data_IF_460998872986
#
_entry.id   IF_460998872986
#
_cell.length_a   1.000
_cell.length_b   1.000
_cell.length_c   1.000
_cell.angle_alpha   90.00
_cell.angle_beta   90.00
_cell.angle_gamma   90.00
#
_symmetry.space_group_name_H-M   'P 1'
#
loop_
_entity.id
_entity.type
_entity.pdbx_description
1 polymer ?
#
# COMPACT_ATOMS: atom_id res chain seq x y z
N UNK A 1 -13.93 -17.48 -71.61
CA UNK A 1 -14.16 -16.70 -70.49
C UNK A 1 -14.95 -17.90 -70.14
N UNK A 2 -14.61 -18.08 -68.69
CA UNK A 2 -15.31 -17.97 -67.47
C UNK A 2 -15.00 -17.70 -66.36
N UNK A 3 -15.58 -16.90 -65.33
CA UNK A 3 -15.52 -16.46 -64.74
C UNK A 3 -16.28 -17.66 -63.62
N UNK A 4 -16.75 -18.06 -62.21
CA UNK A 4 -15.53 -17.91 -61.22
C UNK A 4 -16.11 -19.50 -60.14
N UNK A 5 -15.10 -19.56 -59.24
CA UNK A 5 -15.43 -20.82 -58.67
C UNK A 5 -15.31 -20.39 -57.25
N UNK A 6 -15.93 -20.56 -56.03
CA UNK A 6 -15.77 -20.46 -54.58
C UNK A 6 -16.81 -21.17 -54.21
N UNK A 7 -17.25 -21.77 -52.68
CA UNK A 7 -16.38 -21.77 -51.98
C UNK A 7 -16.12 -23.68 -51.89
N UNK A 8 -15.46 -24.23 -50.91
CA UNK A 8 -15.38 -25.56 -50.48
C UNK A 8 -15.31 -25.09 -48.80
N UNK A 9 -16.79 -25.82 -48.52
CA UNK A 9 -17.64 -26.07 -46.51
C UNK A 9 -16.82 -27.17 -46.51
N UNK A 10 -15.91 -27.37 -45.30
CA UNK A 10 -15.25 -28.03 -44.33
C UNK A 10 -16.11 -28.02 -43.08
N UNK A 11 -17.01 -28.82 -42.90
CA UNK A 11 -17.28 -29.68 -41.30
C UNK A 11 -16.57 -30.72 -40.94
N UNK A 12 -16.38 -30.05 -39.85
CA UNK A 12 -15.13 -30.86 -39.01
C UNK A 12 -16.03 -30.85 -37.20
N UNK A 13 -16.99 -31.85 -36.91
CA UNK A 13 -17.11 -31.30 -35.86
C UNK A 13 -16.65 -32.06 -34.58
N UNK A 14 -15.89 -31.62 -33.83
CA UNK A 14 -15.69 -32.73 -32.35
C UNK A 14 -16.26 -31.58 -31.44
N UNK A 15 -17.32 -32.57 -30.56
CA UNK A 15 -17.85 -32.69 -29.23
C UNK A 15 -17.03 -32.78 -28.15
N UNK A 16 -16.28 -32.10 -27.55
CA UNK A 16 -15.48 -32.72 -26.47
C UNK A 16 -15.74 -31.67 -24.96
N UNK A 17 -16.89 -32.06 -24.40
CA UNK A 17 -17.32 -31.76 -23.27
C UNK A 17 -16.81 -31.94 -22.22
N UNK A 18 -16.64 -30.88 -21.61
CA UNK A 18 -15.57 -30.57 -20.58
C UNK A 18 -16.28 -29.52 -19.51
N UNK A 19 -16.87 -29.87 -18.23
CA UNK A 19 -17.52 -29.11 -17.42
C UNK A 19 -16.30 -28.77 -16.85
N UNK A 20 -16.12 -27.11 -16.48
CA UNK A 20 -14.85 -26.67 -15.75
C UNK A 20 -15.93 -25.23 -15.20
N UNK A 21 -16.45 -25.56 -14.00
CA UNK A 21 -17.11 -24.78 -13.45
C UNK A 21 -16.07 -24.12 -12.43
N UNK A 22 -15.87 -23.17 -13.05
CA UNK A 22 -14.58 -22.12 -12.70
C UNK A 22 -16.01 -20.73 -11.80
N UNK A 23 -15.63 -21.25 -10.30
CA UNK A 23 -16.06 -20.23 -9.74
C UNK A 23 -15.08 -19.62 -9.41
N UNK A 24 -14.76 -18.56 -10.13
CA UNK A 24 -14.03 -17.51 -9.82
C UNK A 24 -14.63 -16.80 -8.66
N UNK A 25 -13.46 -17.15 -7.64
CA UNK A 25 -13.59 -16.42 -6.41
C UNK A 25 -12.84 -14.53 -7.00
N UNK A 26 -14.20 -13.76 -7.03
CA UNK A 26 -13.91 -12.28 -7.43
C UNK A 26 -13.33 -11.78 -6.22
N UNK A 27 -11.85 -11.70 -6.22
CA UNK A 27 -11.29 -11.09 -5.31
C UNK A 27 -11.82 -9.70 -5.40
N UNK A 28 -12.14 -9.40 -3.86
CA UNK A 28 -12.63 -7.93 -3.69
C UNK A 28 -11.40 -7.00 -4.02
N UNK A 29 -12.05 -6.86 -4.87
CA UNK A 29 -11.54 -5.38 -5.67
C UNK A 29 -11.55 -3.69 -5.17
N UNK A 30 -9.97 -3.85 -3.89
CA UNK A 30 -10.26 -2.61 -3.70
C UNK A 30 -10.49 -1.12 -4.61
N UNK A 31 -11.73 -0.94 -4.38
CA UNK A 31 -11.53 0.55 -5.43
C UNK A 31 -10.88 1.87 -4.50
N UNK A 32 -9.98 2.72 -4.92
CA UNK A 32 -9.93 4.10 -4.31
C UNK A 32 -11.21 5.46 -5.25
N UNK A 33 -11.50 5.94 -4.04
CA UNK A 33 -12.31 6.67 -4.47
C UNK A 33 -11.79 8.44 -4.59
N UNK A 34 -12.57 9.11 -5.54
CA UNK A 34 -11.97 10.60 -5.38
C UNK A 34 -12.30 11.05 -4.60
N UNK A 35 -11.55 12.40 -4.03
CA UNK A 35 -12.10 13.16 -2.72
C UNK A 35 -13.30 14.00 -3.16
N UNK A 36 -13.07 14.27 -4.67
CA UNK A 36 -14.28 15.17 -5.12
C UNK A 36 -15.31 15.11 -5.08
N UNK A 37 -16.25 15.62 -4.35
CA UNK A 37 -17.66 15.34 -4.02
C UNK A 37 -18.61 14.85 -5.07
N UNK A 38 -18.53 15.56 -6.33
CA UNK A 38 -19.14 15.09 -7.75
C UNK A 38 -18.37 13.81 -8.67
N UNK A 39 -17.36 13.74 -8.65
CA UNK A 39 -16.36 12.39 -8.73
C UNK A 39 -17.16 11.57 -8.18
N UNK A 40 -16.74 11.83 -6.74
CA UNK A 40 -16.76 10.40 -5.55
C UNK A 40 -18.95 9.93 -5.87
N UNK A 41 -19.62 10.81 -5.99
CA UNK A 41 -20.91 10.40 -6.11
C UNK A 41 -21.21 9.71 -7.11
N UNK A 42 -20.69 10.05 -8.84
CA UNK A 42 -20.85 9.31 -9.95
C UNK A 42 -20.14 7.96 -9.44
N UNK A 43 -19.43 7.47 -9.03
CA UNK A 43 -18.05 6.35 -8.89
C UNK A 43 -18.71 5.70 -7.78
N UNK A 44 -19.44 6.55 -6.75
CA UNK A 44 -20.38 4.93 -5.98
C UNK A 44 -21.69 5.18 -6.30
N UNK A 45 -22.37 5.94 -7.10
CA UNK A 45 -23.62 5.38 -8.24
C UNK A 45 -23.44 4.57 -8.89
N UNK A 46 -22.38 4.40 -9.35
CA UNK A 46 -21.90 3.13 -10.81
C UNK A 46 -21.97 2.12 -10.09
N UNK A 47 -20.49 2.20 -8.74
CA UNK A 47 -20.46 0.96 -8.07
C UNK A 47 -21.97 0.11 -7.64
N UNK A 48 -22.83 1.12 -7.15
CA UNK A 48 -24.37 0.20 -6.57
C UNK A 48 -24.97 0.33 -7.61
N UNK A 49 -25.12 0.47 -9.08
CA UNK A 49 -25.62 0.42 -9.68
C UNK A 49 -25.04 -1.40 -11.20
N UNK A 50 -23.91 -1.55 -10.30
CA UNK A 50 -23.89 -2.94 -10.64
C UNK A 50 -24.15 -4.13 -10.08
N UNK A 51 -25.23 -5.10 -10.91
CA UNK A 51 -26.38 -6.03 -10.51
C UNK A 51 -25.38 -6.82 -9.71
N UNK A 52 -24.40 -7.26 -10.03
CA UNK A 52 -23.91 -8.42 -9.69
C UNK A 52 -23.20 -8.01 -7.76
N UNK A 53 -22.83 -6.78 -7.77
CA UNK A 53 -22.45 -5.84 -6.95
C UNK A 53 -23.52 -6.02 -5.87
N UNK A 54 -24.97 -5.49 -6.01
CA UNK A 54 -26.31 -5.60 -5.29
C UNK A 54 -26.91 -6.39 -4.55
N UNK A 55 -26.24 -7.95 -5.52
CA UNK A 55 -26.78 -9.23 -4.61
C UNK A 55 -25.33 -9.93 -3.72
N UNK A 56 -24.95 -9.17 -3.45
CA UNK A 56 -23.53 -9.49 -2.17
C UNK A 56 -23.83 -9.17 -1.01
N UNK A 57 -24.14 -9.35 0.01
CA UNK A 57 -24.66 -9.27 1.12
C UNK A 57 -23.33 -8.37 1.95
N UNK A 58 -22.31 -8.38 1.33
CA UNK A 58 -20.91 -7.94 2.19
C UNK A 58 -21.09 -6.54 1.09
N UNK A 59 -21.63 -6.38 0.31
CA UNK A 59 -21.21 -5.72 -0.39
C UNK A 59 -21.31 -3.90 -0.01
N UNK A 60 -21.98 -3.64 0.86
CA UNK A 60 -22.27 -2.24 1.56
C UNK A 60 -20.92 -2.24 2.55
N UNK A 61 -20.89 -3.24 3.21
CA UNK A 61 -19.70 -3.31 4.50
C UNK A 61 -18.34 -3.09 3.50
N UNK A 62 -17.69 -3.38 2.51
CA UNK A 62 -16.84 -3.84 1.58
C UNK A 62 -16.51 -2.09 0.87
N UNK A 63 -17.69 -1.84 0.28
CA UNK A 63 -17.75 -0.63 -0.35
C UNK A 63 -17.71 0.79 0.67
N UNK A 64 -18.18 0.50 2.28
CA UNK A 64 -17.85 1.37 3.13
C UNK A 64 -16.41 1.56 4.06
N UNK A 65 -16.23 0.60 3.77
CA UNK A 65 -15.00 0.42 4.18
C UNK A 65 -13.55 1.23 3.48
N UNK A 66 -14.14 1.03 1.27
CA UNK A 66 -13.12 1.59 0.90
C UNK A 66 -13.39 2.99 0.78
N UNK A 67 -14.60 3.39 1.18
CA UNK A 67 -15.04 4.90 1.57
C UNK A 67 -14.22 5.30 2.17
N UNK A 68 -13.82 5.07 3.44
CA UNK A 68 -13.25 5.41 4.67
C UNK A 68 -11.95 5.34 3.98
N UNK A 69 -10.96 4.39 3.63
CA UNK A 69 -10.02 4.06 3.05
C UNK A 69 -9.63 5.21 2.05
N UNK A 70 -10.53 5.38 1.47
CA UNK A 70 -10.38 6.38 0.45
C UNK A 70 -9.56 7.96 0.85
N UNK A 71 -10.06 8.00 2.57
CA UNK A 71 -10.05 9.23 3.17
C UNK A 71 -11.16 10.16 2.82
N UNK A 72 -12.49 9.62 2.49
CA UNK A 72 -13.72 10.43 1.77
C UNK A 72 -14.06 10.88 3.63
N UNK A 73 -14.73 12.39 3.79
CA UNK A 73 -15.03 12.31 4.27
C UNK A 73 -17.00 11.92 4.97
N UNK A 74 -16.57 11.62 6.33
CA UNK A 74 -17.92 10.53 6.64
C UNK A 74 -18.75 11.28 6.27
N UNK A 75 -19.80 12.21 6.27
CA UNK A 75 -20.51 13.41 5.52
C UNK A 75 -20.70 12.97 4.16
N UNK A 76 -19.50 13.15 3.69
CA UNK A 76 -19.74 13.10 2.34
C UNK A 76 -20.01 11.36 1.68
N UNK A 77 -18.98 10.61 2.34
CA UNK A 77 -19.19 9.22 1.81
C UNK A 77 -20.56 8.97 2.06
N UNK A 78 -21.31 9.30 3.33
CA UNK A 78 -23.00 9.42 3.29
C UNK A 78 -23.88 9.85 2.40
N UNK A 79 -23.90 10.71 1.86
CA UNK A 79 -24.05 11.68 1.03
C UNK A 79 -24.11 10.80 -0.31
N UNK A 80 -23.16 10.46 -0.99
CA UNK A 80 -22.93 9.95 -2.40
C UNK A 80 -23.09 8.30 -1.90
N UNK A 81 -23.91 7.69 -0.70
CA UNK A 81 -24.36 6.14 -0.48
C UNK A 81 -25.67 6.24 -0.88
N UNK A 82 -25.79 7.32 -0.07
CA UNK A 82 -27.42 7.58 0.23
C UNK A 82 -28.02 8.42 -0.94
N UNK A 83 -27.96 9.17 -2.66
CA UNK A 83 -27.99 9.80 -3.56
C UNK A 83 -27.65 7.94 -4.13
N UNK A 84 -26.34 7.15 -4.18
CA UNK A 84 -26.39 6.06 -4.97
C UNK A 84 -27.50 5.50 -4.92
N UNK A 85 -28.30 5.30 -4.01
CA UNK A 85 -28.90 3.80 -3.73
C UNK A 85 -28.35 2.86 -3.29
N UNK A 86 -27.06 2.85 -2.46
CA UNK A 86 -26.26 1.99 -2.41
C UNK A 86 -26.90 0.58 -1.28
N UNK A 87 -28.00 0.98 -0.82
CA UNK A 87 -28.80 -0.28 0.39
C UNK A 87 -29.89 0.91 1.07
N UNK A 88 -30.64 0.29 2.37
CA UNK A 88 -31.27 1.29 2.65
C UNK A 88 -30.82 2.33 3.57
N UNK A 89 -30.90 3.31 4.23
CA UNK A 89 -31.10 4.35 4.86
C UNK A 89 -30.89 4.01 6.16
N UNK A 90 -31.34 3.02 6.91
CA UNK A 90 -31.07 2.51 7.92
C UNK A 90 -29.80 1.77 7.59
N UNK A 91 -29.60 0.68 6.95
CA UNK A 91 -28.23 0.02 6.69
C UNK A 91 -27.13 0.98 6.30
N UNK A 92 -27.28 1.83 5.68
CA UNK A 92 -26.25 2.94 5.20
C UNK A 92 -25.80 3.41 6.35
N UNK A 93 -26.87 3.68 7.16
CA UNK A 93 -25.90 4.68 8.35
C UNK A 93 -25.06 3.71 9.56
N UNK A 94 -25.81 2.66 9.58
CA UNK A 94 -25.63 1.44 10.21
C UNK A 94 -24.30 1.30 10.32
N UNK A 95 -23.60 0.75 9.02
CA UNK A 95 -22.46 0.47 8.48
C UNK A 95 -21.57 1.68 8.50
N UNK A 96 -21.97 2.65 8.18
CA UNK A 96 -21.18 4.06 8.20
C UNK A 96 -20.93 4.45 9.72
N UNK A 97 -21.34 4.11 10.79
CA UNK A 97 -20.86 4.76 12.30
C UNK A 97 -20.44 3.70 12.97
N UNK A 98 -20.48 2.67 12.33
CA UNK A 98 -20.15 1.12 13.05
C UNK A 98 -18.85 1.42 12.58
N UNK A 99 -18.03 1.31 11.35
CA UNK A 99 -16.73 1.76 10.68
C UNK A 99 -16.13 2.73 11.12
N UNK A 100 -16.87 3.95 11.30
CA UNK A 100 -16.15 5.12 11.35
C UNK A 100 -16.23 5.60 12.94
N UNK A 101 -17.08 5.00 13.70
CA UNK A 101 -17.09 5.16 15.10
C UNK A 101 -17.61 6.43 15.54
N UNK A 102 -17.70 6.89 17.08
CA UNK A 102 -18.01 8.08 17.58
C UNK A 102 -17.84 8.98 16.87
N UNK A 103 -16.33 9.41 16.49
CA UNK A 103 -16.06 10.59 15.59
C UNK A 103 -16.79 10.98 14.54
N UNK A 104 -17.10 9.74 14.17
CA UNK A 104 -17.65 10.23 12.50
C UNK A 104 -19.32 9.78 12.88
N UNK A 105 -20.15 9.57 13.77
CA UNK A 105 -21.33 10.04 14.37
C UNK A 105 -21.96 11.20 13.45
N UNK A 106 -21.47 12.64 14.03
CA UNK A 106 -22.54 13.70 14.22
C UNK A 106 -21.96 14.10 12.79
N UNK A 107 -21.40 14.05 11.90
CA UNK A 107 -20.99 14.07 10.44
C UNK A 107 -21.96 13.51 9.81
N UNK A 108 -22.15 12.15 10.07
CA UNK A 108 -23.08 11.36 9.34
C UNK A 108 -24.84 11.63 9.62
N UNK A 109 -24.91 11.56 10.95
CA UNK A 109 -26.17 12.36 11.35
C UNK A 109 -26.73 13.65 10.92
N UNK A 110 -25.74 14.53 10.97
CA UNK A 110 -26.17 15.85 10.20
C UNK A 110 -26.49 15.68 8.72
N UNK A 111 -25.76 14.87 7.98
CA UNK A 111 -25.66 15.09 6.38
C UNK A 111 -27.44 14.28 6.14
N UNK A 112 -27.55 12.76 7.08
CA UNK A 112 -28.58 12.13 6.54
C UNK A 112 -29.93 13.05 6.65
N UNK A 113 -30.45 14.04 7.80
CA UNK A 113 -30.92 14.86 8.28
C UNK A 113 -30.99 15.55 7.06
N UNK A 114 -29.76 16.24 6.44
CA UNK A 114 -29.96 17.32 5.53
C UNK A 114 -30.62 16.87 3.97
N UNK A 115 -30.34 15.76 4.01
CA UNK A 115 -30.92 14.93 2.48
C UNK A 115 -32.46 14.17 2.77
N UNK A 116 -32.71 13.31 3.96
CA UNK A 116 -33.93 13.18 4.51
C UNK A 116 -35.03 14.22 5.29
N UNK A 117 -34.66 15.00 5.49
CA UNK A 117 -35.34 15.78 6.74
C UNK A 117 -36.01 15.33 7.53
N UNK A 118 -36.47 16.70 8.65
CA UNK A 118 -37.13 15.76 9.99
C UNK A 118 -38.10 14.75 10.26
N UNK A 119 -38.72 14.40 9.15
CA UNK A 119 -39.48 13.22 9.59
C UNK A 119 -38.87 12.02 9.83
N UNK A 120 -37.22 11.92 8.83
CA UNK A 120 -36.51 10.57 8.77
C UNK A 120 -35.62 10.61 10.64
N UNK A 121 -35.67 11.66 11.17
CA UNK A 121 -34.88 11.70 12.23
C UNK A 121 -34.83 10.60 13.49
N UNK A 122 -35.88 10.01 13.82
CA UNK A 122 -36.05 9.02 14.31
C UNK A 122 -34.87 8.01 14.05
N UNK A 123 -35.81 7.55 12.81
CA UNK A 123 -35.04 6.23 12.24
C UNK A 123 -33.33 6.69 11.79
N UNK A 124 -32.82 7.87 11.08
CA UNK A 124 -31.79 8.29 11.61
C UNK A 124 -30.93 7.62 13.09
N UNK A 125 -31.34 8.58 14.11
CA UNK A 125 -30.93 8.11 14.94
C UNK A 125 -30.85 6.98 16.03
N UNK A 126 -32.27 6.07 15.36
CA UNK A 126 -31.55 4.83 15.28
C UNK A 126 -31.18 4.28 14.78
N UNK A 127 -30.56 4.16 13.49
CA UNK A 127 -29.42 3.70 12.97
C UNK A 127 -28.14 3.61 13.64
N UNK A 128 -27.66 5.68 13.69
CA UNK A 128 -26.85 5.78 14.03
C UNK A 128 -26.27 5.01 15.73
N UNK A 129 -27.07 5.01 16.64
CA UNK A 129 -27.19 3.97 17.65
C UNK A 129 -26.86 2.69 18.04
N UNK A 130 -27.70 2.04 16.84
CA UNK A 130 -26.90 0.84 16.45
C UNK A 130 -25.95 0.52 16.00
N UNK A 131 -25.42 1.68 15.02
CA UNK A 131 -23.83 1.27 14.81
C UNK A 131 -22.53 1.59 15.92
N UNK A 132 -23.24 2.55 16.28
CA UNK A 132 -22.69 3.09 17.90
C UNK A 132 -22.14 1.42 18.88
N UNK A 133 -22.94 0.92 18.55
CA UNK A 133 -23.32 -0.35 19.71
C UNK A 133 -22.71 -1.05 19.39
N UNK A 134 -22.68 -1.21 17.94
CA UNK A 134 -21.95 -2.77 17.18
C UNK A 134 -20.34 -2.35 17.36
N UNK A 135 -20.41 -1.09 17.34
CA UNK A 135 -19.04 -0.63 16.68
C UNK A 135 -18.33 -0.75 18.60
N UNK A 136 -19.08 -0.53 19.45
CA UNK A 136 -18.54 -0.47 20.61
C UNK A 136 -18.38 -1.93 20.89
N UNK A 137 -19.39 -2.67 20.73
CA UNK A 137 -19.29 -4.42 20.69
C UNK A 137 -18.21 -4.86 20.09
N UNK A 138 -17.42 -4.28 18.89
CA UNK A 138 -16.38 -4.72 18.23
C UNK A 138 -14.89 -3.98 19.15
N UNK A 139 -15.13 -3.07 20.26
CA UNK A 139 -13.82 -2.41 20.77
C UNK A 139 -14.21 -3.51 22.06
N UNK A 140 -15.16 -3.93 22.77
CA UNK A 140 -14.92 -4.19 24.21
C UNK A 140 -14.73 -5.83 23.87
N UNK A 141 -14.71 -6.23 22.87
CA UNK A 141 -14.46 -7.40 23.14
C UNK A 141 -13.24 -7.88 22.78
N UNK A 142 -12.21 -7.95 23.83
CA UNK A 142 -10.90 -8.74 24.04
C UNK A 142 -10.69 -9.79 23.09
N UNK A 143 -9.86 -9.25 22.49
CA UNK A 143 -9.58 -9.89 20.70
C UNK A 143 -9.52 -10.82 20.92
N UNK A 144 -10.85 -11.52 20.45
CA UNK A 144 -11.07 -13.28 19.93
C UNK A 144 -10.28 -13.21 19.01
N UNK A 145 -9.84 -14.39 18.87
CA UNK A 145 -8.86 -14.44 18.11
C UNK A 145 -9.39 -15.02 16.05
N UNK A 146 -10.71 -14.75 16.05
CA UNK A 146 -12.04 -14.92 15.18
C UNK A 146 -12.32 -14.10 14.11
N UNK A 147 -12.01 -12.89 14.89
CA UNK A 147 -11.76 -11.37 13.89
C UNK A 147 -10.79 -11.32 13.24
N UNK A 148 -10.22 -11.98 12.31
CA UNK A 148 -9.04 -12.30 11.35
C UNK A 148 -8.82 -10.49 11.10
N UNK A 149 -8.00 -9.94 12.05
CA UNK A 149 -7.08 -8.54 11.27
C UNK A 149 -6.80 -9.17 9.73
N UNK A 150 -7.44 -9.00 8.42
CA UNK A 150 -6.41 -9.74 7.66
C UNK A 150 -4.97 -9.38 7.09
N UNK A 151 -4.46 -7.69 7.48
CA UNK A 151 -3.45 -7.90 7.57
C UNK A 151 -2.82 -6.98 8.49
N UNK A 152 -1.51 -6.67 8.38
CA UNK A 152 -0.84 -6.60 9.58
C UNK A 152 0.36 -5.46 8.58
N UNK A 153 1.44 -5.06 9.90
CA UNK A 153 2.82 -4.87 9.31
C UNK A 153 3.78 -4.88 10.58
N UNK A 154 5.16 -5.73 10.13
CA UNK A 154 6.26 -6.25 10.85
C UNK A 154 6.97 -5.31 10.57
N UNK A 155 7.71 -5.14 11.67
CA UNK A 155 8.79 -4.28 11.84
C UNK A 155 9.81 -4.90 12.17
N UNK A 156 11.17 -4.65 11.82
CA UNK A 156 12.46 -5.42 11.66
C UNK A 156 13.47 -3.93 11.62
N UNK A 157 13.12 -3.99 13.32
CA UNK A 157 14.14 -2.82 13.63
C UNK A 157 15.98 -3.60 13.41
N UNK A 158 16.85 -2.44 13.08
CA UNK A 158 18.55 -3.06 12.94
C UNK A 158 19.26 -2.92 14.29
N UNK A 159 18.47 -2.35 15.22
CA UNK A 159 18.92 -2.27 16.80
C UNK A 159 17.70 -3.15 17.37
N UNK A 160 17.73 -4.04 18.85
CA UNK A 160 17.33 -4.07 19.61
C UNK A 160 16.15 -5.31 19.27
N UNK A 161 14.96 -5.65 19.82
CA UNK A 161 14.63 -6.90 20.67
C UNK A 161 13.12 -7.48 19.38
N UNK A 162 13.53 -8.38 18.73
CA UNK A 162 12.24 -9.25 17.86
C UNK A 162 11.38 -8.81 16.95
N UNK A 163 11.18 -9.40 16.14
CA UNK A 163 9.63 -8.36 14.89
C UNK A 163 8.70 -8.03 15.47
N UNK A 164 8.69 -6.66 15.78
CA UNK A 164 7.18 -6.73 16.47
C UNK A 164 5.96 -6.43 15.14
N UNK A 165 4.98 -6.94 15.20
CA UNK A 165 3.44 -6.93 14.89
C UNK A 165 2.83 -5.69 15.07
N UNK A 166 2.58 -4.59 13.95
CA UNK A 166 1.34 -3.68 14.26
C UNK A 166 0.05 -4.01 13.63
N UNK A 167 -0.82 -4.18 14.24
CA UNK A 167 -2.53 -4.81 12.97
C UNK A 167 -3.06 -3.75 13.50
N UNK A 168 -3.76 -3.22 12.65
CA UNK A 168 -5.14 -2.04 12.60
C UNK A 168 -6.44 -2.41 11.98
N UNK A 169 -7.05 -2.31 12.19
CA UNK A 169 -8.56 -2.57 11.65
C UNK A 169 -9.30 -1.69 10.37
N UNK A 170 -8.11 -0.52 10.30
CA UNK A 170 -8.29 0.35 9.11
C UNK A 170 -6.78 0.38 7.96
N UNK A 171 -6.56 -0.08 7.39
CA UNK A 171 -5.71 -0.55 6.40
C UNK A 171 -4.55 0.22 6.12
N UNK A 172 -4.73 1.93 5.59
CA UNK A 172 -4.41 2.92 5.69
C UNK A 172 -3.76 3.09 6.99
N UNK A 173 -4.03 3.04 8.48
CA UNK A 173 -3.51 3.42 9.27
C UNK A 173 -2.36 2.60 9.72
N UNK A 174 -1.92 1.51 9.17
CA UNK A 174 -1.23 0.33 9.32
C UNK A 174 0.12 0.94 8.28
N UNK A 175 0.24 1.78 7.58
CA UNK A 175 1.28 2.74 7.12
C UNK A 175 1.27 4.21 7.29
N UNK A 176 0.08 4.64 7.30
CA UNK A 176 0.05 6.19 7.66
C UNK A 176 0.15 6.61 8.98
N UNK A 177 0.25 5.32 10.04
CA UNK A 177 0.74 5.63 11.42
C UNK A 177 1.27 4.69 12.24
N UNK A 178 2.43 4.70 11.46
CA UNK A 178 3.62 3.46 11.66
C UNK A 178 3.49 3.90 13.31
N UNK A 179 4.76 2.72 14.39
CA UNK A 179 4.99 3.00 15.44
C UNK A 179 5.96 4.07 15.51
N UNK A 180 5.84 5.13 16.21
CA UNK A 180 6.69 6.17 15.87
C UNK A 180 7.74 6.15 17.05
N UNK A 181 9.08 6.60 17.07
CA UNK A 181 10.10 6.21 17.61
C UNK A 181 11.37 5.82 16.80
N UNK A 182 11.69 5.48 15.63
CA UNK A 182 12.25 5.10 14.22
C UNK A 182 12.73 6.39 13.97
N UNK A 183 14.28 6.66 14.00
CA UNK A 183 14.98 7.67 13.01
C UNK A 183 14.49 7.64 11.24
N UNK A 184 14.32 6.11 10.70
CA UNK A 184 14.28 5.61 9.46
C UNK A 184 12.86 4.55 9.46
N UNK A 185 12.15 5.21 8.76
CA UNK A 185 11.09 3.63 8.48
C UNK A 185 10.84 3.45 6.92
N UNK A 186 11.33 2.10 6.72
CA UNK A 186 11.78 1.58 5.14
C UNK A 186 10.79 0.83 4.84
N UNK A 187 10.29 1.10 4.40
CA UNK A 187 8.58 0.38 3.93
C UNK A 187 9.10 -0.53 2.36
N UNK A 188 9.10 -1.65 2.66
CA UNK A 188 9.60 -2.59 1.81
C UNK A 188 7.82 -2.99 0.59
N UNK A 189 7.89 -2.35 -0.53
CA UNK A 189 7.29 -3.15 -1.54
C UNK A 189 6.95 -3.92 -2.56
N UNK A 190 6.08 -4.66 -2.73
CA UNK A 190 6.03 -5.54 -3.52
C UNK A 190 6.18 -4.59 -5.07
N UNK A 191 6.89 -5.25 -6.04
CA UNK A 191 6.37 -4.85 -7.61
C UNK A 191 5.06 -5.35 -8.18
N UNK A 192 5.01 -4.81 -9.48
CA UNK A 192 3.96 -6.15 -10.74
C UNK A 192 4.30 -6.90 -10.87
N UNK A 193 3.36 -8.25 -10.49
CA UNK A 193 3.65 -9.45 -11.11
C UNK A 193 4.48 -10.34 -10.26
N UNK A 194 4.23 -10.19 -8.79
CA UNK A 194 4.55 -10.97 -7.99
C UNK A 194 4.74 -12.03 -7.41
N UNK A 195 3.69 -12.60 -7.83
CA UNK A 195 3.21 -13.61 -7.38
C UNK A 195 3.15 -14.88 -8.58
N UNK A 196 3.65 -14.34 -10.06
CA UNK A 196 3.97 -14.81 -11.04
C UNK A 196 5.22 -14.46 -11.67
N UNK A 197 6.20 -14.07 -10.52
CA UNK A 197 7.64 -13.45 -10.85
C UNK A 197 8.31 -14.54 -11.74
N UNK A 198 9.37 -13.81 -12.52
CA UNK A 198 10.02 -14.62 -13.26
C UNK A 198 11.34 -15.11 -11.92
N UNK A 199 12.08 -16.19 -12.48
CA UNK A 199 12.78 -17.49 -11.36
C UNK A 199 13.74 -16.13 -11.17
N UNK A 200 14.28 -15.14 -11.59
CA UNK A 200 15.02 -14.24 -11.17
C UNK A 200 14.62 -13.16 -10.39
N UNK A 201 13.75 -12.44 -10.41
CA UNK A 201 12.52 -11.81 -9.64
C UNK A 201 12.13 -12.32 -8.27
N UNK A 202 11.66 -13.75 -8.64
CA UNK A 202 11.64 -14.88 -7.46
C UNK A 202 12.46 -15.03 -6.63
N UNK A 203 13.98 -15.18 -7.14
CA UNK A 203 15.17 -15.44 -6.26
C UNK A 203 14.89 -13.88 -5.86
N UNK A 204 15.22 -12.35 -6.16
CA UNK A 204 15.32 -11.84 -5.88
C UNK A 204 14.47 -11.38 -4.16
N UNK A 205 12.96 -11.27 -4.48
CA UNK A 205 12.51 -11.71 -3.27
C UNK A 205 12.67 -12.26 -2.29
N UNK A 206 13.12 -13.75 -2.65
CA UNK A 206 13.19 -14.71 -1.22
C UNK A 206 14.38 -14.49 -0.96
N UNK A 207 15.32 -13.71 -1.90
CA UNK A 207 16.84 -13.51 -0.48
C UNK A 207 16.07 -11.73 0.22
N UNK A 208 15.60 -11.13 -0.66
CA UNK A 208 15.40 -10.09 0.11
C UNK A 208 14.91 -9.83 1.99
N UNK A 209 13.47 -10.90 1.43
CA UNK A 209 12.97 -11.42 2.68
C UNK A 209 13.78 -12.29 3.72
N UNK A 210 14.72 -13.44 3.09
CA UNK A 210 15.59 -14.28 3.94
C UNK A 210 16.43 -13.07 4.90
N UNK A 211 17.03 -12.16 3.96
CA UNK A 211 18.06 -11.31 5.16
C UNK A 211 16.93 -10.59 5.58
N UNK A 212 16.01 -10.06 5.28
CA UNK A 212 15.50 -8.97 6.36
C UNK A 212 15.08 -9.86 7.69
N UNK A 213 14.50 -11.03 7.31
CA UNK A 213 13.95 -12.20 8.46
C UNK A 213 15.16 -12.35 9.07
N UNK A 214 16.42 -12.93 8.98
CA UNK A 214 17.63 -13.57 9.33
C UNK A 214 18.84 -12.71 9.51
N UNK A 215 18.94 -11.51 9.09
CA UNK A 215 20.57 -10.56 9.67
C UNK A 215 19.51 -9.17 10.12
N UNK A 216 18.85 -8.75 10.15
CA UNK A 216 18.01 -7.30 11.02
C UNK A 216 17.61 -8.07 12.09
N UNK A 217 17.18 -9.18 12.50
CA UNK A 217 16.54 -9.58 13.60
C UNK A 217 17.78 -10.05 14.44
N UNK A 218 18.22 -9.18 15.24
CA UNK A 218 19.54 -9.32 16.34
C UNK A 218 18.83 -9.60 17.79
N UNK A 219 19.39 -10.66 18.09
CA UNK A 219 18.77 -11.53 19.45
C UNK A 219 19.56 -10.93 20.61
N UNK A 220 19.54 -9.52 20.92
CA UNK A 220 20.02 -9.32 22.38
C UNK A 220 18.85 -8.81 23.75
N UNK A 221 18.41 -9.79 24.16
CA UNK A 221 17.53 -9.83 25.22
C UNK A 221 17.05 -8.71 26.22
N UNK A 222 17.57 -7.25 25.68
CA UNK A 222 17.47 -6.20 26.17
C UNK A 222 16.40 -5.06 25.52
N UNK A 223 15.02 -5.31 25.85
CA UNK A 223 14.24 -4.65 25.64
C UNK A 223 13.67 -3.12 25.40
N UNK A 224 14.96 -2.67 24.73
CA UNK A 224 14.77 -0.96 24.23
C UNK A 224 14.29 -1.09 23.66
N UNK A 225 12.50 -0.36 23.64
CA UNK A 225 11.79 0.21 22.58
C UNK A 225 12.45 1.32 21.25
N UNK A 226 11.69 1.40 20.57
CA UNK A 226 12.14 2.02 18.96
C UNK A 226 13.04 3.50 19.54
N UNK A 227 14.19 3.67 18.79
CA UNK A 227 15.11 4.77 19.17
C UNK A 227 15.27 5.66 17.74
N UNK A 228 15.82 6.65 17.92
CA UNK A 228 15.61 7.43 16.74
C UNK A 228 16.74 6.93 15.55
N UNK A 229 18.16 6.63 16.80
CA UNK A 229 19.52 5.71 15.52
C UNK A 229 19.03 4.25 15.11
N UNK A 230 17.64 4.03 15.42
CA UNK A 230 17.40 2.39 15.22
C UNK A 230 17.00 3.05 13.50
N UNK A 231 17.07 2.59 12.51
CA UNK A 231 16.39 2.05 11.00
C UNK A 231 15.52 1.34 11.68
N UNK A 232 14.86 1.01 11.17
CA UNK A 232 13.37 -0.13 10.67
C UNK A 232 12.91 -0.21 9.38
N UNK A 233 12.85 -1.69 8.98
CA UNK A 233 12.32 -2.18 8.14
C UNK A 233 10.86 -2.71 8.16
N UNK A 234 9.63 -2.39 7.66
CA UNK A 234 8.24 -2.11 7.53
C UNK A 234 7.76 -3.15 6.41
N UNK A 235 7.52 -4.64 6.80
CA UNK A 235 6.67 -5.22 5.66
C UNK A 235 5.29 -5.63 5.94
N UNK A 236 4.52 -5.33 4.67
CA UNK A 236 3.14 -5.54 4.94
C UNK A 236 3.02 -7.26 4.85
N UNK A 237 2.59 -7.19 5.71
CA UNK A 237 1.57 -8.75 5.84
C UNK A 237 0.29 -9.25 6.20
N UNK A 238 0.17 -10.39 5.72
CA UNK A 238 -1.44 -11.32 6.02
C UNK A 238 -0.98 -11.75 7.16
N UNK A 239 -2.29 -11.94 8.05
CA UNK A 239 -2.27 -12.42 9.46
C UNK A 239 -2.51 -13.68 9.38
N UNK A 240 -3.64 -14.22 7.88
CA UNK A 240 -3.57 -15.52 7.95
C UNK A 240 -2.32 -16.58 7.87
N UNK A 241 -1.49 -16.14 7.44
CA UNK A 241 0.31 -16.49 7.18
C UNK A 241 0.91 -16.20 8.20
N UNK A 242 0.59 -16.11 9.30
CA UNK A 242 1.58 -15.76 10.77
C UNK A 242 2.55 -17.22 10.89
N UNK A 243 3.71 -16.88 11.36
CA UNK A 243 4.49 -17.99 11.66
C UNK A 243 5.37 -19.00 10.35
N UNK A 244 4.34 -18.29 9.43
CA UNK A 244 5.63 -18.81 8.07
C UNK A 244 6.51 -17.95 8.06
N UNK A 245 7.64 -18.50 6.95
CA UNK A 245 8.83 -18.10 6.74
C UNK A 245 8.30 -16.33 5.96
N UNK A 246 9.08 -15.36 6.17
CA UNK A 246 8.38 -14.21 5.96
C UNK A 246 7.89 -13.91 4.29
N UNK A 247 8.49 -14.18 3.65
CA UNK A 247 8.36 -14.52 2.09
C UNK A 247 6.89 -14.79 1.74
N UNK A 248 6.33 -15.77 2.50
CA UNK A 248 4.79 -16.26 2.43
C UNK A 248 4.05 -15.38 3.90
N UNK A 249 4.06 -14.55 4.01
CA UNK A 249 3.43 -13.72 4.98
C UNK A 249 3.57 -12.35 4.34
N UNK A 250 3.59 -12.58 3.23
CA UNK A 250 3.63 -10.83 2.37
C UNK A 250 2.34 -10.38 2.34
N UNK A 251 1.74 -9.59 2.51
CA UNK A 251 0.37 -9.19 1.84
C UNK A 251 0.74 -8.44 0.62
N UNK A 252 0.27 -9.45 -0.41
CA UNK A 252 0.06 -8.62 -1.88
C UNK A 252 -0.85 -7.52 -2.47
N UNK A 253 -1.95 -7.75 -1.54
CA UNK A 253 -3.06 -6.97 -1.88
C UNK A 253 -2.34 -5.52 -0.90
N UNK A 254 -2.31 -5.16 0.33
CA UNK A 254 -1.81 -4.16 0.98
C UNK A 254 -0.62 -3.96 0.22
N UNK A 255 0.43 -4.45 -0.13
CA UNK A 255 1.01 -4.16 -0.74
C UNK A 255 1.03 -3.35 -2.13
N UNK A 256 0.41 -3.63 -2.94
CA UNK A 256 -0.15 -3.37 -4.18
C UNK A 256 -1.13 -1.80 -4.21
N UNK A 257 -1.79 -1.98 -2.71
CA UNK A 257 -2.50 -0.92 -2.29
C UNK A 257 -1.50 0.43 -1.93
N UNK A 258 -0.35 0.31 -1.28
CA UNK A 258 0.92 1.07 -0.72
C UNK A 258 1.08 1.95 -1.87
N UNK A 259 1.41 0.72 -3.12
CA UNK A 259 1.96 1.34 -4.03
C UNK A 259 1.29 1.94 -5.19
N UNK A 260 -0.02 1.82 -5.27
CA UNK A 260 -0.69 2.60 -5.78
C UNK A 260 -0.75 4.26 -5.40
N UNK A 261 -1.18 3.97 -3.82
CA UNK A 261 -1.22 5.57 -2.99
C UNK A 261 -0.18 6.19 -3.52
N UNK A 262 1.36 5.21 -3.31
CA UNK A 262 2.37 6.16 -3.71
C UNK A 262 2.71 6.81 -5.24
N UNK A 263 2.03 5.78 -5.80
CA UNK A 263 2.16 6.15 -7.12
C UNK A 263 1.41 7.32 -7.39
N UNK A 264 0.28 7.76 -6.93
CA UNK A 264 -0.56 8.56 -7.12
C UNK A 264 -0.10 9.89 -6.22
N UNK A 265 0.31 9.91 -5.71
CA UNK A 265 1.48 10.78 -4.62
C UNK A 265 2.51 11.52 -5.21
N UNK A 266 3.21 10.43 -6.08
CA UNK A 266 4.08 11.10 -6.33
C UNK A 266 3.73 11.78 -7.91
N UNK A 267 2.36 11.20 -8.69
CA UNK A 267 2.43 12.14 -9.72
C UNK A 267 1.80 13.22 -9.23
N UNK A 268 1.45 13.59 -8.24
CA UNK A 268 0.39 14.70 -7.74
C UNK A 268 1.71 16.08 -7.67
N UNK A 269 2.81 15.33 -7.05
CA UNK A 269 4.78 15.90 -6.32
C UNK A 269 5.08 16.10 -7.76
N UNK A 270 4.79 15.96 -9.43
CA UNK A 270 5.41 15.87 -10.14
C UNK A 270 6.38 15.07 -10.93
N UNK A 271 6.71 14.20 -9.45
CA UNK A 271 7.47 12.72 -10.04
C UNK A 271 6.41 11.30 -11.08
N UNK A 272 5.99 12.19 -12.15
CA UNK A 272 5.80 11.07 -13.17
C UNK A 272 6.65 9.86 -13.70
N UNK A 273 7.80 10.33 -14.28
CA UNK A 273 8.53 8.59 -14.28
C UNK A 273 8.60 7.63 -13.31
N UNK A 274 8.99 8.53 -11.96
CA UNK A 274 8.63 7.36 -11.16
C UNK A 274 7.50 6.67 -10.76
N UNK A 275 6.65 7.29 -10.32
CA UNK A 275 5.10 6.51 -10.56
C UNK A 275 5.18 5.43 -11.80
N UNK A 276 5.67 5.63 -12.52
CA UNK A 276 5.42 4.91 -13.46
C UNK A 276 6.33 3.95 -13.81
N UNK A 277 7.28 4.03 -13.05
CA UNK A 277 8.76 2.97 -12.64
C UNK A 277 7.78 2.13 -11.78
N UNK A 278 7.08 2.38 -10.46
CA UNK A 278 6.45 1.87 -9.22
C UNK A 278 5.27 1.53 -10.05
N UNK A 279 4.22 2.06 -10.83
CA UNK A 279 3.55 0.97 -11.08
C UNK A 279 3.89 -0.15 -12.25
N UNK A 280 4.67 -0.25 -12.96
CA UNK A 280 5.14 -1.17 -14.02
C UNK A 280 6.16 -1.92 -13.75
N UNK A 281 7.48 -1.53 -12.55
CA UNK A 281 8.53 -2.31 -12.49
C UNK A 281 8.33 -3.54 -11.75
N UNK A 282 9.03 -4.85 -11.74
CA UNK A 282 9.12 -6.08 -10.97
C UNK A 282 9.63 -5.71 -9.70
N UNK A 283 10.17 -4.66 -8.89
CA UNK A 283 10.23 -4.24 -7.59
C UNK A 283 11.38 -5.32 -6.92
N UNK A 284 11.49 -5.98 -5.93
CA UNK A 284 11.04 -5.06 -4.56
C UNK A 284 11.62 -3.20 -4.54
N UNK A 285 10.56 -2.50 -4.52
CA UNK A 285 10.78 -1.19 -4.23
C UNK A 285 10.67 -0.72 -2.69
N UNK A 286 12.21 -0.21 -1.98
CA UNK A 286 12.12 0.28 -0.49
C UNK A 286 12.47 1.86 -0.59
N UNK A 287 10.93 1.87 0.29
CA UNK A 287 10.95 3.89 0.27
C UNK A 287 11.19 3.68 1.63
N UNK A 288 12.19 4.76 1.64
CA UNK A 288 12.33 4.95 3.81
C UNK A 288 12.17 6.80 3.21
N UNK A 289 11.63 6.73 4.85
CA UNK A 289 10.98 8.30 5.48
C UNK A 289 11.34 8.26 6.84
N UNK A 290 11.58 9.65 7.06
CA UNK A 290 11.91 10.13 8.31
C UNK A 290 10.34 10.05 9.68
N UNK A 291 9.05 10.51 8.53
CA UNK A 291 8.06 10.28 9.68
C UNK A 291 7.84 9.13 9.33
N UNK A 292 6.75 9.03 10.63
CA UNK A 292 5.84 7.15 11.00
C UNK A 292 4.71 6.88 10.12
N UNK A 293 5.47 7.69 8.87
CA UNK A 293 4.12 7.73 7.60
C UNK A 293 4.68 7.79 6.45
N UNK A 294 4.17 6.60 5.35
CA UNK A 294 4.65 6.06 3.78
C UNK A 294 4.41 7.52 3.17
N UNK A 295 3.26 8.11 3.03
CA UNK A 295 2.65 9.59 2.60
C UNK A 295 2.94 11.05 3.63
N UNK A 296 4.52 11.55 3.84
CA UNK A 296 4.60 12.35 4.46
C UNK A 296 3.65 13.76 4.63
N UNK A 297 3.58 14.26 5.24
CA UNK A 297 2.88 15.37 5.69
C UNK A 297 3.07 16.72 4.25
N UNK A 298 4.34 16.94 4.35
CA UNK A 298 4.81 17.61 2.97
C UNK A 298 4.87 17.06 2.17
N UNK A 299 4.74 17.98 0.86
CA UNK A 299 5.18 17.81 -0.45
C UNK A 299 6.77 17.93 -0.83
N UNK A 300 7.23 18.40 -0.06
CA UNK A 300 8.82 19.15 0.19
C UNK A 300 9.30 17.70 0.59
N UNK A 301 8.93 17.11 1.84
CA UNK A 301 9.37 15.91 2.93
C UNK A 301 10.46 15.32 2.17
N UNK A 302 11.76 14.84 2.68
CA UNK A 302 12.66 14.17 1.90
C UNK A 302 11.99 12.81 1.98
N UNK A 303 12.44 12.21 0.98
CA UNK A 303 12.15 10.24 0.70
C UNK A 303 13.30 9.62 0.04
N UNK A 304 13.52 8.84 0.33
CA UNK A 304 14.82 7.72 -0.80
C UNK A 304 13.54 6.77 -1.11
N UNK A 305 13.92 6.61 -2.27
CA UNK A 305 12.82 5.24 -3.22
C UNK A 305 14.24 4.21 -3.85
N UNK A 306 14.41 3.49 -3.67
CA UNK A 306 15.21 2.36 -4.49
C UNK A 306 14.41 1.70 -4.79
N UNK A 307 14.92 1.18 -6.59
CA UNK A 307 14.01 0.20 -7.06
C UNK A 307 15.18 -0.66 -7.41
N UNK A 308 14.77 -2.47 -6.76
CA UNK A 308 15.12 -3.21 -7.13
C UNK A 308 14.85 -4.22 -8.26
N UNK A 309 13.92 -3.81 -9.18
CA UNK A 309 13.84 -4.11 -10.20
C UNK A 309 15.09 -5.16 -11.47
N UNK A 310 15.94 -4.39 -11.11
CA UNK A 310 16.87 -4.84 -12.32
C UNK A 310 18.25 -4.92 -11.02
N UNK A 311 18.31 -5.42 -10.02
CA UNK A 311 19.52 -5.90 -9.27
C UNK A 311 19.21 -7.22 -8.98
N UNK A 312 20.61 -8.02 -8.84
CA UNK A 312 20.58 -9.35 -8.93
C UNK A 312 20.73 -9.65 -7.64
N UNK A 313 19.78 -11.01 -7.21
CA UNK A 313 19.62 -11.05 -5.72
C UNK A 313 20.85 -11.52 -4.71
N UNK A 314 22.09 -11.30 -5.58
CA UNK A 314 23.42 -11.52 -4.67
C UNK A 314 23.65 -10.42 -4.40
N UNK A 315 23.39 -9.37 -4.57
CA UNK A 315 23.81 -8.07 -4.17
C UNK A 315 22.46 -7.69 -2.87
N UNK A 316 21.83 -8.36 -2.57
CA UNK A 316 20.70 -8.02 -1.52
C UNK A 316 21.20 -7.89 -0.44
N UNK A 317 22.13 -8.47 -0.12
CA UNK A 317 22.75 -8.38 1.21
C UNK A 317 23.44 -7.16 1.71
N UNK A 318 24.06 -6.65 0.41
CA UNK A 318 24.95 -5.46 0.54
C UNK A 318 23.84 -4.39 0.41
N UNK A 319 22.48 -4.77 0.14
CA UNK A 319 21.23 -3.53 0.27
C UNK A 319 20.78 -3.27 1.36
N UNK A 320 20.61 -4.46 2.23
CA UNK A 320 20.10 -4.62 3.48
C UNK A 320 21.02 -3.85 4.52
N UNK A 321 22.14 -4.91 4.36
CA UNK A 321 23.34 -3.81 5.23
C UNK A 321 23.45 -2.64 4.95
N UNK A 322 23.44 -2.05 3.65
CA UNK A 322 23.41 -0.28 3.38
C UNK A 322 22.62 0.51 4.72
N UNK A 323 21.49 -0.04 4.82
CA UNK A 323 20.08 0.19 5.47
C UNK A 323 20.56 0.00 7.08
N UNK A 324 20.96 -1.28 7.31
CA UNK A 324 20.68 -2.24 8.79
C UNK A 324 22.35 -1.36 9.65
N UNK A 325 23.47 -0.51 8.57
CA UNK A 325 24.55 0.06 9.49
C UNK A 325 23.97 1.16 10.28
N UNK A 326 24.22 1.55 11.49
CA UNK A 326 24.26 2.22 12.60
C UNK A 326 24.11 4.00 11.65
N UNK A 327 23.58 4.90 11.92
CA UNK A 327 23.40 6.16 12.23
C UNK A 327 23.66 6.93 13.18
N UNK A 328 24.74 8.11 12.66
CA UNK A 328 25.41 8.47 13.59
C UNK A 328 23.94 9.29 14.35
N UNK A 329 24.10 9.74 16.02
CA UNK A 329 23.52 10.67 16.55
C UNK A 329 23.18 11.57 15.69
N UNK A 330 24.12 12.16 15.60
CA UNK A 330 24.00 13.54 14.48
C UNK A 330 23.45 13.90 13.55
N UNK A 331 22.98 12.47 12.89
CA UNK A 331 21.78 12.02 11.82
C UNK A 331 20.81 12.15 11.86
N UNK A 332 20.64 10.97 13.20
CA UNK A 332 19.72 10.79 13.82
C UNK A 332 18.18 11.41 13.21
N UNK A 333 17.31 10.79 13.00
CA UNK A 333 15.95 11.41 12.16
C UNK A 333 15.99 12.92 11.36
N UNK A 334 17.02 12.65 10.67
CA UNK A 334 17.24 14.02 9.55
C UNK A 334 17.48 13.81 8.41
N UNK A 335 17.69 14.70 7.61
CA UNK A 335 18.17 14.31 6.29
C UNK A 335 18.92 13.30 5.57
N UNK A 336 20.03 13.91 6.62
CA UNK A 336 21.10 13.69 6.52
C UNK A 336 21.41 11.83 6.87
N UNK A 337 20.48 11.41 7.39
CA UNK A 337 20.06 10.01 7.42
C UNK A 337 20.37 8.84 6.16
N UNK A 338 19.06 10.18 5.80
CA UNK A 338 18.94 9.28 4.38
C UNK A 338 19.81 9.59 3.04
N UNK A 339 20.25 10.32 3.43
CA UNK A 339 21.69 10.88 2.12
C UNK A 339 22.95 9.69 2.57
N UNK A 340 23.21 9.10 3.93
CA UNK A 340 23.53 8.46 4.05
C UNK A 340 23.85 7.11 3.80
N UNK A 341 22.45 6.82 3.73
CA UNK A 341 21.72 5.46 3.06
C UNK A 341 22.27 5.78 1.75
N UNK A 342 21.84 6.17 1.29
CA UNK A 342 22.02 6.81 -0.30
C UNK A 342 23.52 6.50 -0.92
N UNK A 343 24.35 6.92 -0.45
CA UNK A 343 25.86 7.09 -0.36
C UNK A 343 26.49 5.93 -0.29
N UNK A 344 25.63 5.10 0.36
CA UNK A 344 26.11 3.80 0.89
C UNK A 344 25.50 2.53 -0.28
N UNK A 345 24.25 3.05 -0.89
CA UNK A 345 23.70 2.15 -2.18
C UNK A 345 24.26 2.47 -3.11
N UNK A 346 24.40 3.85 -3.22
CA UNK A 346 25.72 3.69 -4.78
C UNK A 346 26.93 3.14 -4.10
N UNK A 347 27.68 3.41 -3.17
CA UNK A 347 28.78 3.05 -3.10
C UNK A 347 28.84 0.95 -3.45
N UNK A 348 27.70 0.44 -3.81
CA UNK A 348 27.65 -1.11 -3.36
C UNK A 348 28.40 -1.40 -4.50
N UNK A 349 29.40 -2.03 -4.61
CA UNK A 349 30.21 -2.50 -6.04
C UNK A 349 29.33 -3.57 -6.56
N UNK A 350 28.28 -3.09 -7.61
CA UNK A 350 27.58 -4.21 -8.46
C UNK A 350 28.20 -4.08 -9.99
N UNK A 351 28.24 -5.44 -10.36
CA UNK A 351 28.28 -5.80 -11.61
C UNK A 351 27.05 -5.50 -12.09
N UNK A 352 27.14 -4.41 -13.03
CA UNK A 352 25.47 -4.81 -14.11
C UNK A 352 25.24 -6.07 -14.39
N UNK A 353 24.60 -6.51 -14.68
CA UNK A 353 24.44 -7.88 -15.02
C UNK A 353 24.25 -8.09 -16.61
N UNK A 354 23.59 -7.15 -17.09
CA UNK A 354 24.20 -6.65 -18.42
C UNK A 354 24.07 -5.27 -19.09
N UNK A 355 24.82 -4.42 -19.16
CA UNK A 355 24.63 -3.35 -20.30
C UNK A 355 25.89 -2.71 -20.40
N UNK A 356 26.12 -2.99 -22.25
CA UNK A 356 27.72 -2.55 -23.08
C UNK A 356 26.82 -1.17 -23.04
N UNK A 357 27.52 -0.25 -22.93
CA UNK A 357 27.36 1.31 -23.45
C UNK A 357 27.05 2.67 -22.68
N UNK A 358 25.99 2.07 -21.40
CA UNK A 358 24.88 2.85 -20.96
C UNK A 358 26.18 2.81 -19.33
N UNK A 359 27.11 3.36 -19.37
CA UNK A 359 27.83 3.22 -18.11
C UNK A 359 27.91 4.25 -17.33
N UNK A 360 27.00 5.42 -17.52
CA UNK A 360 27.26 6.96 -16.47
C UNK A 360 25.72 6.80 -16.17
N UNK A 361 24.57 6.60 -17.14
CA UNK A 361 22.91 7.17 -16.78
C UNK A 361 22.61 6.51 -16.08
N UNK A 362 22.69 5.20 -15.84
CA UNK A 362 21.95 3.59 -15.30
C UNK A 362 22.92 3.80 -13.69
N UNK A 363 23.80 4.01 -13.67
CA UNK A 363 24.47 4.24 -12.02
C UNK A 363 23.48 4.51 -11.18
N UNK A 364 22.80 5.12 -11.41
CA UNK A 364 21.91 5.88 -10.60
C UNK A 364 20.35 6.20 -10.85
N UNK A 365 20.39 5.27 -11.57
CA UNK A 365 18.88 5.02 -12.06
C UNK A 365 17.69 4.24 -11.20
N UNK A 366 18.60 3.65 -10.28
CA UNK A 366 17.60 2.63 -9.66
C UNK A 366 17.48 3.31 -8.00
N UNK A 367 18.16 4.33 -7.54
CA UNK A 367 17.95 5.42 -6.31
C UNK A 367 17.78 6.75 -6.59
N UNK A 368 16.24 7.17 -6.33
CA UNK A 368 15.57 8.31 -6.11
C UNK A 368 15.66 9.36 -4.54
N UNK A 369 16.31 10.29 -4.89
CA UNK A 369 16.13 11.18 -3.51
C UNK A 369 14.55 12.15 -4.28
N UNK A 370 13.69 12.27 -3.07
CA UNK A 370 12.48 13.17 -3.47
C UNK A 370 12.29 14.32 -1.90
N UNK A 371 11.91 15.61 -2.93
CA UNK A 371 11.96 16.57 -1.85
C UNK A 371 12.86 17.53 -2.24
N UNK A 372 12.85 18.48 -1.51
CA UNK A 372 13.73 19.76 -1.91
C UNK A 372 15.39 19.74 -1.94
N UNK A 373 15.33 18.28 -1.44
CA UNK A 373 17.13 18.05 -1.18
C UNK A 373 17.77 17.20 -2.32
N UNK A 374 16.39 16.93 -3.33
CA UNK A 374 16.96 15.97 -4.78
C UNK A 374 17.59 17.03 -5.72
N UNK A 375 17.74 18.45 -5.80
CA UNK A 375 17.91 19.51 -6.12
C UNK A 375 19.52 19.97 -5.69
N UNK A 376 19.77 19.83 -4.72
CA UNK A 376 21.14 20.08 -3.95
C UNK A 376 22.54 19.35 -4.16
N UNK A 377 22.20 17.83 -4.69
CA UNK A 377 23.00 17.14 -4.90
C UNK A 377 23.58 16.65 -6.28
N UNK A 378 22.55 17.55 -7.35
CA UNK A 378 22.25 17.04 -8.82
C UNK A 378 23.38 18.53 -8.86
N UNK A 379 23.76 19.69 -8.78
CA UNK A 379 24.22 21.16 -9.16
C UNK A 379 25.77 20.61 -8.66
N UNK A 380 26.25 19.72 -8.14
CA UNK A 380 27.71 19.55 -8.46
C UNK A 380 28.60 18.43 -9.83
N UNK A 381 27.85 17.99 -10.43
CA UNK A 381 28.05 17.77 -12.02
C UNK A 381 28.72 19.05 -12.92
N UNK A 382 28.15 20.24 -12.37
CA UNK A 382 28.61 20.97 -13.90
C UNK A 382 30.32 20.81 -13.59
N UNK A 383 30.69 20.70 -14.55
CA UNK A 383 32.06 20.70 -14.89
C UNK A 383 32.70 22.41 -14.49
N UNK A 384 34.15 21.95 -13.95
CA UNK A 384 34.49 23.37 -13.84
C UNK A 384 35.27 24.36 -15.30
N UNK A 385 34.38 25.13 -15.18
CA UNK A 385 34.70 26.01 -16.00
C UNK A 385 36.14 26.36 -16.11
N UNK A 386 36.69 25.93 -17.26
CA UNK A 386 38.50 26.11 -17.74
C UNK A 386 38.32 27.77 -17.92
N UNK A 387 39.14 28.73 -17.02
CA UNK A 387 39.54 29.34 -17.44
C UNK A 387 40.51 29.63 -17.58
#
# INVERSE_FOLDING_TARGET
MPLPEAPRVLSGGDRSASGADVSGEAGVVSNLYSPDPLRLRKQVADACGDPRAVGDRHFLRSLVADLYFSGVDPATGTEALLLGNCGTLTDILTEMVTRGGPDSLDPIVARARSIHGSGAARKIQSAAKAGLARHASMTESDPRPEEILAYGMLYFPSTGDFSRLDSAMALNRLYEDAIPGYGIYTFVLLGRGFANASESDAARYRELFRVIETYVTTSDENNSGPTPETPAFLVPISAENLGRPLIEQVAVDLSNHMRRHLGQSLRQEGHAPLAATLDTGAGPFLISTLEPRFTPTGQDAPRLVADLSMIGAEYIYGIVDAYDRPIPPEASGRVESLLLIRDRLLGLPMKPAVMSEFKTKIQNAWVFMIGRFAEAHTGDLRAPSLT
#
